data_IF_083529417441
#
_entry.id   IF_083529417441
#
_cell.length_a   1.000
_cell.length_b   1.000
_cell.length_c   1.000
_cell.angle_alpha   90.00
_cell.angle_beta   90.00
_cell.angle_gamma   90.00
#
_symmetry.space_group_name_H-M   'P 1'
#
loop_
_entity.id
_entity.type
_entity.pdbx_description
1 polymer ?
#
# COMPACT_ATOMS: atom_id res chain seq x y z
N UNK A 1 26.11 0.57 2.04
CA UNK A 1 26.23 1.64 3.03
C UNK A 1 24.96 0.59 3.95
N UNK A 2 25.38 0.41 5.08
CA UNK A 2 24.64 -0.40 5.89
C UNK A 2 24.09 0.72 6.36
N UNK A 3 22.54 1.32 6.23
CA UNK A 3 21.69 2.31 7.21
C UNK A 3 21.45 1.59 8.62
N UNK A 4 22.68 2.71 9.51
CA UNK A 4 22.27 2.00 10.97
C UNK A 4 21.09 3.10 11.75
N UNK A 5 21.08 2.53 12.49
CA UNK A 5 19.85 3.40 13.76
C UNK A 5 20.35 5.04 13.48
N UNK A 6 21.88 5.20 13.85
CA UNK A 6 22.31 6.37 13.64
C UNK A 6 21.93 7.47 12.59
N UNK A 7 22.06 6.87 11.31
CA UNK A 7 21.79 7.58 10.02
C UNK A 7 19.94 7.64 9.84
N UNK A 8 19.50 6.84 10.38
CA UNK A 8 17.85 7.05 10.46
C UNK A 8 17.36 8.19 11.03
N UNK A 9 17.96 8.64 12.54
CA UNK A 9 17.12 9.78 13.12
C UNK A 9 17.95 10.95 12.67
N UNK A 10 19.31 10.76 12.29
CA UNK A 10 19.45 12.34 11.71
C UNK A 10 19.25 12.80 10.27
N UNK A 11 18.62 12.15 9.90
CA UNK A 11 17.92 12.71 8.59
C UNK A 11 16.41 12.79 9.38
N UNK A 12 15.84 12.87 10.00
CA UNK A 12 14.95 12.79 10.91
C UNK A 12 14.54 14.06 11.96
N UNK A 13 15.75 14.33 11.84
CA UNK A 13 16.13 15.98 13.01
C UNK A 13 16.24 17.00 12.49
N UNK A 14 16.05 17.43 11.27
CA UNK A 14 16.31 18.83 10.93
C UNK A 14 14.20 19.39 10.13
N UNK A 15 13.41 19.79 10.76
CA UNK A 15 12.71 20.25 10.91
C UNK A 15 12.07 20.54 12.33
N UNK A 16 12.51 21.97 13.29
CA UNK A 16 12.05 22.66 13.99
C UNK A 16 12.82 23.99 14.34
N UNK A 17 11.96 24.98 14.01
CA UNK A 17 11.98 26.45 14.78
C UNK A 17 12.46 27.23 13.59
N UNK A 18 11.94 28.41 13.36
CA UNK A 18 11.87 29.50 12.93
C UNK A 18 10.69 30.24 12.95
N UNK A 19 10.61 31.17 13.98
CA UNK A 19 9.62 31.84 14.45
C UNK A 19 8.86 32.62 13.82
N UNK A 20 7.40 32.78 13.98
CA UNK A 20 6.14 34.01 13.40
C UNK A 20 6.47 35.31 13.07
N UNK A 21 6.24 35.68 12.12
CA UNK A 21 5.75 37.21 11.73
C UNK A 21 4.50 37.36 10.69
N UNK A 22 3.64 37.59 10.85
CA UNK A 22 2.53 37.85 10.48
C UNK A 22 2.61 38.79 9.61
N UNK A 23 2.25 38.50 8.33
CA UNK A 23 1.26 39.93 7.42
C UNK A 23 0.70 39.43 6.51
N UNK A 24 -0.54 39.66 6.28
CA UNK A 24 -2.26 39.19 5.40
C UNK A 24 -1.72 39.81 4.26
N UNK A 25 -1.68 39.32 3.01
CA UNK A 25 -1.91 39.70 2.20
C UNK A 25 -3.17 38.66 1.12
N UNK A 26 -4.66 39.05 1.03
CA UNK A 26 -5.70 37.98 0.13
C UNK A 26 -4.91 37.79 -1.24
N UNK A 27 -4.92 36.64 -2.01
CA UNK A 27 -5.02 36.60 -2.93
C UNK A 27 -5.44 34.92 -3.55
N UNK A 28 -6.81 34.60 -4.07
CA UNK A 28 -6.56 33.74 -5.24
C UNK A 28 -6.49 32.47 -4.73
N UNK A 29 -7.83 30.84 -4.65
CA UNK A 29 -7.45 30.05 -4.67
C UNK A 29 -7.03 29.56 -6.05
N UNK A 30 -5.56 29.36 -6.36
CA UNK A 30 -5.03 28.68 -7.37
C UNK A 30 -4.65 27.16 -6.73
N UNK A 31 -5.68 26.18 -6.17
CA UNK A 31 -5.08 24.59 -6.11
C UNK A 31 -5.25 23.76 -7.03
N UNK A 32 -4.70 24.22 -7.93
CA UNK A 32 -3.91 23.24 -9.28
C UNK A 32 -3.37 21.75 -8.45
N UNK A 33 -3.45 21.12 -7.68
CA UNK A 33 -2.73 20.10 -7.49
C UNK A 33 -2.28 18.89 -8.60
N UNK A 34 -0.90 19.37 -8.05
CA UNK A 34 0.39 18.66 -9.26
C UNK A 34 -0.39 17.10 -8.79
N UNK A 35 -1.14 16.39 -9.48
CA UNK A 35 -1.76 15.08 -8.87
C UNK A 35 -1.84 14.10 -10.08
N UNK A 36 -0.27 13.85 -10.63
CA UNK A 36 0.21 12.28 -10.74
C UNK A 36 1.87 12.22 -10.54
N UNK A 37 1.68 10.86 -10.56
CA UNK A 37 3.07 9.79 -10.29
C UNK A 37 3.95 10.16 -11.55
N UNK A 38 3.52 10.33 -12.94
CA UNK A 38 3.94 10.49 -13.85
C UNK A 38 4.88 12.03 -13.64
N UNK A 39 4.48 12.76 -13.48
CA UNK A 39 5.13 14.10 -13.03
C UNK A 39 5.98 14.43 -11.57
N UNK A 40 6.25 13.30 -11.10
CA UNK A 40 7.50 13.25 -10.06
C UNK A 40 9.00 14.05 -10.43
N UNK A 41 8.90 13.99 -12.25
CA UNK A 41 10.26 14.16 -12.64
C UNK A 41 10.57 16.31 -13.19
N UNK A 42 8.94 17.00 -12.09
CA UNK A 42 9.05 18.48 -12.33
C UNK A 42 8.53 18.94 -10.85
N UNK A 43 8.76 18.12 -9.81
CA UNK A 43 8.74 18.41 -8.52
C UNK A 43 9.58 19.57 -8.00
N UNK A 44 8.84 20.65 -7.45
CA UNK A 44 9.77 21.44 -7.09
C UNK A 44 10.81 20.52 -5.60
N UNK A 45 11.92 21.26 -5.63
CA UNK A 45 12.70 20.64 -4.50
C UNK A 45 12.60 20.54 -2.98
N UNK A 46 11.69 21.40 -2.87
CA UNK A 46 10.62 21.32 -1.36
C UNK A 46 9.63 21.31 -1.21
N UNK A 47 8.88 20.43 -2.61
CA UNK A 47 7.70 19.75 -2.27
C UNK A 47 7.21 18.66 -1.25
N UNK A 48 6.23 18.69 -0.90
CA UNK A 48 5.86 17.65 0.14
C UNK A 48 4.36 16.94 -0.26
N UNK A 49 4.31 15.89 -0.09
CA UNK A 49 2.88 15.55 -0.54
C UNK A 49 2.31 15.21 0.84
N UNK A 50 0.88 15.88 0.51
CA UNK A 50 0.00 15.47 1.87
C UNK A 50 0.07 13.91 2.42
N UNK A 51 -0.15 13.93 3.21
CA UNK A 51 -0.57 12.69 4.35
C UNK A 51 -1.60 12.90 5.22
N UNK A 52 -2.89 12.61 5.21
CA UNK A 52 -3.60 12.82 5.87
C UNK A 52 -3.63 12.00 6.94
N UNK A 53 -3.89 11.79 8.49
CA UNK A 53 -3.93 11.06 9.37
C UNK A 53 -5.30 10.97 10.46
N UNK A 54 -5.98 10.18 10.71
CA UNK A 54 -6.62 10.31 11.62
C UNK A 54 -6.39 8.90 12.88
N UNK A 55 -6.06 9.49 14.29
CA UNK A 55 -5.88 8.10 15.47
C UNK A 55 -7.44 7.14 15.63
N UNK A 56 -8.40 7.51 15.06
CA UNK A 56 -9.40 7.34 15.17
C UNK A 56 -9.76 5.95 13.99
N UNK A 57 -10.42 4.77 14.43
CA UNK A 57 -10.31 3.67 13.87
C UNK A 57 -11.85 2.87 13.67
N UNK A 58 -12.50 3.56 12.49
CA UNK A 58 -13.73 3.25 12.17
C UNK A 58 -13.97 3.53 10.88
N UNK A 59 -15.39 3.17 10.44
CA UNK A 59 -15.88 3.67 9.29
C UNK A 59 -15.98 4.97 8.71
N UNK A 60 -16.21 5.67 9.93
CA UNK A 60 -16.52 7.29 9.47
C UNK A 60 -15.54 8.13 9.50
N UNK A 61 -13.79 7.59 10.42
CA UNK A 61 -12.78 8.56 10.22
C UNK A 61 -12.47 8.27 8.56
N UNK A 62 -12.63 6.65 8.25
CA UNK A 62 -11.62 5.86 6.77
C UNK A 62 -12.51 7.08 5.88
N UNK A 63 -13.53 6.79 6.01
CA UNK A 63 -14.72 7.74 5.09
C UNK A 63 -14.00 9.10 4.75
N UNK A 64 -14.13 9.78 5.73
CA UNK A 64 -13.06 10.94 6.07
C UNK A 64 -11.51 11.47 5.32
N UNK A 65 -11.01 10.41 5.87
CA UNK A 65 -9.88 10.36 4.78
C UNK A 65 -9.91 10.34 3.76
N UNK A 66 -10.71 8.96 2.83
CA UNK A 66 -10.49 8.83 1.71
C UNK A 66 -11.13 10.35 0.87
N UNK A 67 -12.53 11.09 1.50
CA UNK A 67 -12.64 12.49 0.85
C UNK A 67 -11.76 13.07 1.05
N UNK A 68 -10.23 13.00 1.47
CA UNK A 68 -9.33 14.31 1.10
C UNK A 68 -8.77 13.88 0.24
N UNK A 69 -8.45 12.43 -0.26
CA UNK A 69 -7.86 12.33 -1.64
C UNK A 69 -8.43 11.30 -2.88
N UNK A 70 -9.92 11.44 -2.86
CA UNK A 70 -10.25 10.81 -3.88
C UNK A 70 -11.23 12.42 -5.25
N UNK A 71 -10.32 13.18 -5.15
CA UNK A 71 -10.93 14.05 -6.44
C UNK A 71 -10.46 13.47 -7.35
N UNK A 72 -9.72 12.40 -7.90
CA UNK A 72 -9.48 11.88 -9.34
C UNK A 72 -10.26 10.79 -9.29
N UNK A 73 -10.77 9.87 -8.25
CA UNK A 73 -11.32 8.68 -8.37
C UNK A 73 -12.42 8.73 -9.00
N UNK A 74 -12.52 8.44 -10.44
CA UNK A 74 -13.71 8.28 -10.93
C UNK A 74 -14.36 7.21 -11.64
N UNK A 75 -15.10 7.17 -12.60
CA UNK A 75 -15.76 5.52 -12.89
C UNK A 75 -16.09 4.35 -12.54
N UNK A 76 -15.53 3.33 -12.96
CA UNK A 76 -15.37 2.37 -12.49
C UNK A 76 -14.16 1.80 -11.74
N UNK A 77 -14.51 1.61 -9.85
CA UNK A 77 -13.76 1.77 -9.25
C UNK A 77 -13.28 0.14 -8.44
N UNK A 78 -11.80 0.04 -8.22
CA UNK A 78 -11.71 -0.99 -7.62
C UNK A 78 -10.92 -1.06 -6.47
N UNK A 79 -11.42 -1.27 -5.22
CA UNK A 79 -10.77 -1.27 -4.07
C UNK A 79 -10.44 -2.16 -4.31
N UNK A 80 -8.62 -2.38 -3.88
CA UNK A 80 -7.30 -3.43 -3.46
C UNK A 80 -7.44 -3.48 -1.90
N UNK A 81 -8.35 -4.71 -1.65
CA UNK A 81 -7.97 -4.89 0.03
C UNK A 81 -7.01 -6.32 0.20
N UNK A 82 -6.68 -6.67 0.76
CA UNK A 82 -5.86 -8.35 1.33
C UNK A 82 -7.28 -8.63 2.00
N UNK A 83 -8.07 -9.79 1.16
CA UNK A 83 -8.69 -10.10 1.70
C UNK A 83 -8.26 -11.48 2.84
N UNK A 84 -7.87 -12.20 3.31
CA UNK A 84 -6.57 -12.97 4.02
C UNK A 84 -7.28 -13.97 3.65
N UNK A 85 -6.57 -14.93 4.20
CA UNK A 85 -6.55 -16.36 4.35
C UNK A 85 -7.90 -17.02 4.64
N UNK A 86 -7.79 -18.59 4.68
CA UNK A 86 -8.73 -18.95 5.39
C UNK A 86 -8.73 -18.59 6.79
N UNK A 87 -9.81 -18.01 7.58
CA UNK A 87 -9.93 -18.13 8.98
C UNK A 87 -8.69 -16.93 9.26
N UNK A 88 -8.12 -16.17 8.60
CA UNK A 88 -6.83 -15.69 9.27
C UNK A 88 -7.74 -14.30 10.14
N UNK A 89 -7.23 -14.38 11.01
CA UNK A 89 -7.65 -13.37 12.34
C UNK A 89 -7.63 -12.23 12.53
N UNK A 90 -6.49 -11.32 11.75
CA UNK A 90 -6.22 -10.11 11.78
C UNK A 90 -6.80 -8.94 10.42
N UNK A 91 -7.22 -9.81 9.39
CA UNK A 91 -7.66 -9.03 8.41
C UNK A 91 -8.68 -8.04 8.55
N UNK A 92 -8.65 -6.43 8.12
CA UNK A 92 -9.39 -5.36 8.31
C UNK A 92 -10.76 -6.12 8.44
N UNK A 93 -11.25 -5.37 9.56
CA UNK A 93 -12.82 -5.01 10.38
C UNK A 93 -13.90 -5.24 8.88
N UNK A 94 -14.78 -6.10 8.48
CA UNK A 94 -15.53 -6.11 7.33
C UNK A 94 -16.67 -5.50 7.61
N UNK A 95 -17.22 -4.87 8.11
CA UNK A 95 -18.02 -3.96 8.59
C UNK A 95 -17.73 -2.62 8.37
N UNK A 96 -16.16 -1.99 8.18
CA UNK A 96 -15.76 -1.17 7.79
C UNK A 96 -15.60 -0.93 6.19
N UNK A 97 -15.01 -2.10 5.68
CA UNK A 97 -15.27 -2.36 4.90
C UNK A 97 -16.17 -2.04 3.87
N UNK A 98 -17.42 -2.78 4.46
CA UNK A 98 -18.84 -2.34 3.98
C UNK A 98 -19.47 -1.65 4.05
N UNK A 99 -19.15 -0.68 4.88
CA UNK A 99 -19.38 0.81 4.94
C UNK A 99 -18.90 1.91 3.93
N UNK A 100 -17.85 1.43 3.40
CA UNK A 100 -16.37 2.39 2.97
C UNK A 100 -16.81 2.16 1.78
N UNK A 101 -17.18 0.84 1.22
CA UNK A 101 -17.44 0.46 0.08
C UNK A 101 -18.61 0.97 -0.37
N UNK A 102 -19.64 1.08 0.25
CA UNK A 102 -21.19 1.78 -0.20
C UNK A 102 -20.40 2.96 -0.46
N UNK A 103 -20.18 3.85 0.25
CA UNK A 103 -19.88 5.22 -0.82
C UNK A 103 -19.29 5.31 -1.77
N UNK A 104 -18.37 4.66 -2.03
CA UNK A 104 -17.86 4.49 -3.38
C UNK A 104 -18.76 4.47 -4.66
N UNK A 105 -19.54 4.91 -5.08
CA UNK A 105 -20.51 4.22 -6.03
C UNK A 105 -19.65 3.57 -7.79
N UNK A 106 -20.50 2.99 -8.19
CA UNK A 106 -19.39 1.80 -9.08
C UNK A 106 -18.13 1.07 -8.80
N UNK A 107 -18.35 0.57 -7.40
CA UNK A 107 -17.02 -0.16 -6.57
C UNK A 107 -17.30 -1.63 -6.19
N UNK A 108 -16.10 -2.56 -6.85
CA UNK A 108 -16.35 -3.53 -6.22
C UNK A 108 -14.67 -3.86 -5.39
N UNK A 109 -14.57 -4.93 -4.60
CA UNK A 109 -13.46 -5.03 -3.83
C UNK A 109 -12.75 -5.68 -4.91
N UNK A 110 -11.31 -5.78 -5.15
CA UNK A 110 -10.40 -6.54 -6.34
C UNK A 110 -9.40 -7.22 -5.16
N UNK A 111 -9.17 -8.66 -5.58
CA UNK A 111 -7.88 -9.64 -5.67
C UNK A 111 -7.62 -10.02 -6.25
N UNK A 112 -6.24 -10.94 -6.29
CA UNK A 112 -5.98 -12.36 -7.11
C UNK A 112 -5.71 -13.53 -6.34
N UNK A 113 -5.36 -14.69 -6.74
CA UNK A 113 -5.14 -15.54 -6.81
C UNK A 113 -3.50 -15.69 -6.25
N UNK A 114 -3.28 -16.81 -5.50
CA UNK A 114 -2.13 -16.89 -4.48
C UNK A 114 -1.45 -18.01 -5.61
N UNK A 115 0.08 -17.70 -5.27
CA UNK A 115 1.14 -18.26 -6.22
C UNK A 115 1.31 -19.60 -5.28
N UNK A 116 1.55 -19.76 -3.57
CA UNK A 116 1.66 -20.87 -3.19
C UNK A 116 0.22 -21.10 -3.39
N UNK A 117 0.19 -22.82 -2.91
CA UNK A 117 -0.40 -24.09 -2.58
C UNK A 117 -1.35 -23.55 -1.06
N UNK A 118 -2.75 -23.63 -1.40
CA UNK A 118 -3.78 -22.92 -0.55
C UNK A 118 -4.94 -22.26 -0.85
N UNK A 119 -5.99 -22.27 -0.02
CA UNK A 119 -7.05 -21.87 -0.05
C UNK A 119 -7.96 -20.74 -0.92
N UNK A 120 -6.62 -20.16 -1.44
CA UNK A 120 -6.65 -19.03 -2.23
C UNK A 120 -5.83 -19.27 -3.46
N UNK A 121 -5.40 -20.58 -4.00
CA UNK A 121 -4.55 -20.91 -5.11
C UNK A 121 -5.18 -21.02 -6.35
N UNK A 122 -6.86 -21.12 -6.20
CA UNK A 122 -7.29 -21.22 -7.21
C UNK A 122 -9.16 -19.99 -7.05
N UNK A 123 -9.32 -20.06 -8.38
CA UNK A 123 -10.79 -18.74 -8.25
C UNK A 123 -11.89 -19.47 -7.34
N UNK A 124 -12.33 -21.02 -7.63
CA UNK A 124 -13.05 -21.51 -6.59
C UNK A 124 -12.74 -21.71 -5.50
N UNK A 125 -11.65 -22.38 -4.76
CA UNK A 125 -10.86 -21.71 -3.32
C UNK A 125 -11.10 -20.66 -3.07
N UNK A 126 -10.85 -19.62 -3.68
CA UNK A 126 -10.24 -18.65 -3.21
C UNK A 126 -11.91 -17.80 -2.84
N UNK A 127 -12.78 -17.89 -3.56
CA UNK A 127 -14.45 -17.80 -3.30
C UNK A 127 -14.85 -18.52 -2.41
N UNK A 128 -14.40 -19.30 -2.13
CA UNK A 128 -15.01 -20.05 -0.98
C UNK A 128 -14.46 -19.57 0.43
N UNK A 129 -12.88 -18.64 0.46
CA UNK A 129 -12.39 -18.48 1.26
C UNK A 129 -13.10 -17.14 1.39
N UNK A 130 -13.45 -16.20 0.80
CA UNK A 130 -13.68 -14.50 0.61
C UNK A 130 -15.63 -15.13 1.24
N UNK A 131 -16.25 -15.67 1.08
CA UNK A 131 -17.12 -16.34 1.68
C UNK A 131 -16.99 -16.50 2.90
N UNK A 132 -16.34 -17.42 3.62
CA UNK A 132 -15.73 -18.21 5.15
C UNK A 132 -15.46 -16.39 5.32
N UNK A 133 -14.35 -15.92 5.52
CA UNK A 133 -13.94 -14.54 5.91
C UNK A 133 -15.19 -13.30 6.04
N UNK A 134 -16.33 -13.45 5.16
CA UNK A 134 -17.14 -12.75 4.93
C UNK A 134 -17.36 -11.49 4.27
N UNK A 135 -16.62 -11.89 3.03
CA UNK A 135 -16.77 -10.82 2.03
C UNK A 135 -17.95 -10.91 1.04
N UNK A 136 -18.74 -10.83 1.50
CA UNK A 136 -20.26 -11.05 1.21
C UNK A 136 -21.50 -9.59 0.74
N UNK A 137 -20.87 -8.98 1.55
CA UNK A 137 -21.61 -7.84 0.96
C UNK A 137 -21.28 -6.89 0.16
N UNK A 138 -21.01 -7.00 -1.16
CA UNK A 138 -20.77 -6.83 -2.39
C UNK A 138 -19.76 -7.74 -3.40
N UNK A 139 -19.85 -7.45 -4.76
CA UNK A 139 -18.99 -8.42 -5.22
C UNK A 139 -17.39 -8.20 -4.85
N UNK A 140 -16.75 -9.47 -5.03
CA UNK A 140 -15.19 -10.01 -5.26
C UNK A 140 -15.20 -10.03 -6.53
N UNK A 141 -14.22 -9.22 -7.24
CA UNK A 141 -13.53 -9.36 -7.93
C UNK A 141 -12.14 -10.33 -8.43
N UNK A 142 -11.79 -11.41 -8.70
CA UNK A 142 -10.90 -11.93 -8.66
C UNK A 142 -9.82 -11.61 -9.89
N UNK A 143 -9.08 -10.69 -10.09
CA UNK A 143 -8.92 -10.32 -11.05
C UNK A 143 -8.09 -10.85 -12.06
N UNK A 144 -7.56 -12.44 -11.95
CA UNK A 144 -6.99 -13.27 -12.48
C UNK A 144 -7.59 -14.37 -12.71
N UNK A 145 -9.20 -14.36 -12.79
CA UNK A 145 -9.97 -15.86 -13.03
C UNK A 145 -10.09 -15.96 -14.44
N UNK A 146 -9.80 -15.00 -15.38
CA UNK A 146 -10.09 -15.27 -16.79
C UNK A 146 -8.75 -14.86 -17.28
N UNK A 147 -7.59 -14.90 -16.38
CA UNK A 147 -6.35 -14.95 -17.13
C UNK A 147 -5.25 -13.48 -16.79
N UNK A 148 -4.63 -13.40 -17.66
CA UNK A 148 -3.08 -12.63 -17.21
C UNK A 148 -3.13 -11.27 -18.72
N UNK A 149 -2.89 -10.13 -17.92
CA UNK A 149 -2.42 -8.99 -19.13
C UNK A 149 -1.49 -8.76 -18.72
N UNK A 150 -0.41 -7.99 -19.45
CA UNK A 150 0.78 -7.25 -19.44
C UNK A 150 0.65 -5.64 -19.35
N UNK A 151 1.29 -5.25 -18.18
CA UNK A 151 1.45 -4.05 -17.92
C UNK A 151 2.93 -3.55 -18.94
N UNK A 152 3.47 -2.51 -18.95
CA UNK A 152 4.51 -2.26 -19.05
C UNK A 152 5.45 -1.40 -17.72
N UNK A 153 6.52 -1.94 -17.66
CA UNK A 153 7.73 -1.37 -16.56
C UNK A 153 8.52 -0.20 -17.36
N UNK A 154 8.14 0.98 -16.83
CA UNK A 154 9.11 2.33 -17.80
C UNK A 154 10.14 2.32 -17.29
N UNK A 155 11.56 1.40 -17.41
CA UNK A 155 12.95 1.79 -16.53
C UNK A 155 12.91 1.01 -15.63
N UNK A 156 12.21 -0.13 -15.48
CA UNK A 156 12.06 -1.24 -14.53
C UNK A 156 13.82 -1.54 -13.89
N UNK A 157 13.72 -2.24 -12.73
CA UNK A 157 14.89 -2.56 -11.90
C UNK A 157 15.67 -3.71 -12.81
N UNK A 158 14.52 -4.56 -13.35
CA UNK A 158 14.76 -6.07 -13.28
C UNK A 158 13.63 -6.28 -14.18
N UNK A 159 12.46 -5.79 -13.99
CA UNK A 159 11.55 -6.30 -15.15
C UNK A 159 11.08 -5.23 -16.33
N UNK A 160 10.92 -5.55 -17.41
CA UNK A 160 10.43 -4.72 -18.70
C UNK A 160 8.89 -4.44 -18.98
N UNK A 161 8.34 -5.69 -17.76
CA UNK A 161 6.35 -6.07 -18.38
C UNK A 161 6.15 -6.70 -16.79
N UNK A 162 5.25 -6.88 -16.32
CA UNK A 162 4.79 -7.53 -15.33
C UNK A 162 2.89 -8.38 -15.21
N UNK A 163 3.08 -9.14 -15.13
CA UNK A 163 1.52 -10.01 -16.01
C UNK A 163 0.41 -9.57 -14.60
N UNK A 164 -0.69 -8.88 -14.71
CA UNK A 164 -1.52 -8.57 -14.02
C UNK A 164 -2.65 -9.44 -14.11
N UNK A 165 -3.66 -9.36 -13.37
CA UNK A 165 -4.70 -9.70 -13.12
C UNK A 165 -5.77 -9.55 -14.56
N UNK A 166 -6.09 -10.40 -15.43
CA UNK A 166 -6.45 -9.37 -16.77
C UNK A 166 -7.60 -8.75 -16.61
N UNK A 167 -8.48 -8.37 -15.18
CA UNK A 167 -9.86 -7.86 -15.26
C UNK A 167 -9.53 -6.55 -14.64
N UNK A 168 -8.14 -6.22 -14.50
CA UNK A 168 -7.35 -5.04 -13.27
C UNK A 168 -7.91 -3.77 -14.50
N UNK A 169 -7.83 -4.02 -16.24
CA UNK A 169 -8.18 -3.35 -17.14
C UNK A 169 -9.41 -2.83 -16.95
N UNK A 170 -10.40 -3.98 -16.63
CA UNK A 170 -11.89 -2.61 -16.53
C UNK A 170 -12.50 -1.74 -15.27
N UNK A 171 -11.12 -1.43 -14.55
CA UNK A 171 -11.36 -0.34 -14.07
C UNK A 171 -10.50 0.78 -14.36
N UNK A 172 -11.51 2.05 -14.18
CA UNK A 172 -10.98 3.11 -14.26
C UNK A 172 -10.26 3.77 -13.01
N UNK A 173 -10.34 3.40 -12.04
CA UNK A 173 -9.94 4.13 -10.91
C UNK A 173 -9.66 2.68 -9.78
N UNK A 174 -8.55 3.20 -8.59
CA UNK A 174 -8.15 2.10 -7.55
C UNK A 174 -7.94 2.76 -6.53
N UNK A 175 -8.69 2.09 -5.86
CA UNK A 175 -8.34 2.74 -4.05
C UNK A 175 -7.44 1.33 -3.30
N UNK A 176 -6.48 2.01 -2.99
CA UNK A 176 -5.66 0.97 -2.51
C UNK A 176 -5.98 1.13 -0.60
N UNK A 177 -6.46 0.12 -0.61
CA UNK A 177 -7.18 -0.26 1.00
C UNK A 177 -6.10 -1.09 1.21
N UNK A 178 -5.16 -0.43 2.40
CA UNK A 178 -4.33 -1.64 2.76
C UNK A 178 -4.27 -1.68 4.50
N UNK A 179 -4.50 -2.91 4.83
CA UNK A 179 -4.19 -3.26 6.36
C UNK A 179 -2.59 -3.42 6.47
N UNK A 180 -1.65 -2.58 7.21
CA UNK A 180 -0.57 -2.33 7.18
C UNK A 180 0.06 -3.09 8.38
N UNK A 181 1.24 -4.10 8.09
CA UNK A 181 1.20 -5.15 8.85
C UNK A 181 3.07 -5.70 8.36
N UNK A 182 3.63 -6.23 9.34
CA UNK A 182 4.63 -6.70 9.07
C UNK A 182 4.67 -7.76 7.73
N UNK A 183 5.76 -8.76 7.34
CA UNK A 183 5.33 -9.74 6.60
C UNK A 183 7.01 -10.54 6.58
N UNK A 184 6.73 -11.97 6.05
CA UNK A 184 8.00 -12.64 6.21
C UNK A 184 9.21 -12.22 5.36
N UNK A 185 8.65 -12.24 3.97
CA UNK A 185 9.99 -12.19 2.99
C UNK A 185 10.03 -9.95 3.10
N UNK A 186 9.37 -9.31 2.58
CA UNK A 186 8.85 -8.17 2.98
C UNK A 186 9.50 -6.83 3.79
N UNK A 187 9.62 -7.55 4.79
CA UNK A 187 9.76 -6.93 6.41
C UNK A 187 8.11 -6.07 6.71
N UNK A 188 7.53 -5.62 5.75
CA UNK A 188 6.49 -4.55 6.04
C UNK A 188 5.87 -5.12 4.93
N UNK A 189 4.12 -4.88 4.86
CA UNK A 189 3.16 -4.94 3.69
C UNK A 189 2.55 -3.64 4.06
N UNK A 190 2.69 -2.37 2.80
CA UNK A 190 2.18 -1.24 3.00
C UNK A 190 1.23 -1.15 1.59
N UNK A 191 0.95 -0.34 0.90
CA UNK A 191 0.59 0.32 -0.44
C UNK A 191 1.05 -0.37 -1.41
N UNK A 192 2.40 -0.36 -1.29
CA UNK A 192 3.39 -1.02 -2.09
C UNK A 192 3.15 -2.32 -2.87
N UNK A 193 3.15 -2.84 -1.50
CA UNK A 193 2.79 -4.33 -1.37
C UNK A 193 1.80 -5.27 -1.59
N UNK A 194 0.81 -4.49 -1.35
CA UNK A 194 -0.66 -4.43 -1.98
C UNK A 194 -0.89 -4.77 -3.14
N UNK A 195 -0.58 -3.41 -4.01
CA UNK A 195 -0.66 -3.31 -5.05
C UNK A 195 0.16 -4.07 -6.01
N UNK A 196 1.29 -4.10 -5.48
CA UNK A 196 2.19 -5.29 -6.47
C UNK A 196 2.53 -5.94 -6.60
N UNK A 197 1.85 -6.84 -5.70
CA UNK A 197 2.10 -8.48 -5.20
C UNK A 197 -0.02 -8.73 -5.28
N UNK A 198 -0.29 -7.81 -4.93
CA UNK A 198 -1.73 -7.91 -4.82
C UNK A 198 -2.74 -7.63 -6.13
N UNK A 199 -2.06 -7.15 -7.30
CA UNK A 199 -2.89 -6.66 -8.76
C UNK A 199 -2.16 -8.29 -9.86
N UNK A 200 -0.85 -8.34 -9.31
CA UNK A 200 -0.04 -9.59 -10.04
C UNK A 200 -1.01 -10.66 -10.02
N UNK A 201 -0.90 -11.34 -11.35
CA UNK A 201 -2.07 -12.47 -11.43
C UNK A 201 -1.16 -13.61 -10.75
N UNK A 202 -1.63 -14.61 -10.12
CA UNK A 202 -1.22 -15.76 -8.79
C UNK A 202 -0.65 -16.68 -9.77
N UNK A 203 -0.72 -16.93 -11.11
CA UNK A 203 0.22 -18.03 -11.57
C UNK A 203 1.81 -17.11 -12.12
N UNK A 204 1.26 -16.40 -13.38
CA UNK A 204 2.47 -15.39 -13.38
C UNK A 204 3.22 -14.60 -13.00
N UNK A 205 2.53 -13.17 -12.75
CA UNK A 205 2.91 -12.33 -12.16
C UNK A 205 3.39 -12.28 -10.77
N UNK A 206 2.71 -13.05 -10.29
CA UNK A 206 3.74 -13.36 -9.07
C UNK A 206 4.95 -14.43 -8.80
N UNK A 207 5.08 -14.85 -9.76
CA UNK A 207 6.41 -15.66 -10.00
C UNK A 207 7.31 -14.38 -10.58
N UNK A 208 7.04 -13.79 -11.62
CA UNK A 208 8.04 -12.93 -11.64
C UNK A 208 8.50 -11.53 -10.19
N UNK A 209 7.72 -11.43 -9.42
CA UNK A 209 8.11 -10.62 -8.38
C UNK A 209 9.12 -11.39 -7.24
N UNK A 210 8.88 -12.61 -7.51
CA UNK A 210 9.65 -13.29 -6.28
C UNK A 210 10.90 -14.08 -7.02
N UNK A 211 11.26 -13.85 -8.28
CA UNK A 211 12.01 -14.09 -9.19
C UNK A 211 11.94 -15.36 -9.55
N UNK A 212 11.32 -16.10 -9.62
CA UNK A 212 11.24 -17.47 -9.90
C UNK A 212 11.08 -17.71 -11.80
N UNK A 213 10.68 -16.73 -12.76
CA UNK A 213 11.28 -16.60 -14.03
C UNK A 213 12.34 -15.75 -14.13
N UNK A 214 12.62 -14.84 -14.03
CA UNK A 214 14.26 -14.40 -14.53
C UNK A 214 15.17 -15.05 -13.78
N UNK A 215 15.34 -15.37 -11.90
CA UNK A 215 16.29 -15.84 -11.56
C UNK A 215 15.62 -17.13 -11.34
N UNK A 216 15.12 -18.14 -11.51
CA UNK A 216 14.76 -19.29 -11.48
C UNK A 216 15.14 -19.57 -9.72
N UNK A 217 14.66 -19.27 -8.86
CA UNK A 217 14.83 -19.28 -7.19
C UNK A 217 13.98 -18.44 -6.55
N UNK A 218 13.70 -18.23 -5.29
CA UNK A 218 12.81 -16.99 -4.52
C UNK A 218 14.12 -16.02 -4.07
N UNK A 219 14.11 -15.26 -4.66
CA UNK A 219 14.23 -14.04 -3.85
C UNK A 219 13.71 -13.35 -2.45
N UNK A 220 15.20 -12.90 -2.28
CA UNK A 220 14.82 -12.12 -0.83
C UNK A 220 15.61 -10.97 -0.89
N UNK A 221 15.11 -9.94 0.24
CA UNK A 221 15.72 -8.91 0.42
C UNK A 221 15.60 -7.47 -0.80
N UNK A 222 17.21 -7.31 -1.41
CA UNK A 222 16.69 -6.08 -1.71
C UNK A 222 16.29 -6.18 -3.50
N UNK A 223 16.65 -7.54 -4.34
CA UNK A 223 16.25 -7.77 -5.30
C UNK A 223 14.83 -8.10 -4.74
N UNK A 224 14.01 -8.69 -4.07
CA UNK A 224 12.58 -9.06 -3.61
C UNK A 224 11.75 -7.61 -3.91
N UNK A 225 12.58 -6.40 -3.19
CA UNK A 225 11.86 -5.00 -2.95
C UNK A 225 11.54 -4.62 -4.05
N UNK A 226 13.18 -4.13 -5.24
CA UNK A 226 13.09 -3.90 -6.49
C UNK A 226 12.11 -4.67 -7.64
N UNK A 227 11.60 -5.79 -7.39
CA UNK A 227 11.05 -6.51 -8.49
C UNK A 227 9.57 -6.25 -7.46
N UNK A 228 9.46 -6.06 -6.46
CA UNK A 228 7.94 -5.56 -6.17
C UNK A 228 7.91 -3.81 -6.36
N UNK A 229 8.68 -2.99 -6.75
CA UNK A 229 8.74 -1.45 -6.82
C UNK A 229 8.58 -1.54 -8.92
N UNK A 230 9.29 -2.36 -9.69
CA UNK A 230 8.62 -2.72 -10.99
C UNK A 230 7.25 -3.15 -10.61
N UNK A 231 6.67 -3.75 -10.26
CA UNK A 231 5.47 -4.48 -10.36
C UNK A 231 4.67 -3.21 -10.24
N UNK A 232 4.68 -2.57 -8.85
CA UNK A 232 3.59 -1.40 -8.33
C UNK A 232 3.83 0.21 -9.28
N UNK A 233 5.42 -0.08 -10.43
CA UNK A 233 5.11 0.89 -10.65
C UNK A 233 4.61 0.67 -11.92
N UNK A 234 4.37 -0.63 -12.51
CA UNK A 234 3.35 -0.59 -13.35
C UNK A 234 2.45 -0.70 -13.32
N UNK A 235 1.63 -0.69 -12.32
CA UNK A 235 0.02 -0.35 -11.34
C UNK A 235 -0.10 1.30 -11.58
N UNK A 236 0.96 1.71 -10.98
CA UNK A 236 0.92 3.42 -10.85
C UNK A 236 0.76 3.64 -12.13
N UNK A 237 1.65 3.44 -13.20
CA UNK A 237 1.70 3.71 -14.48
C UNK A 237 0.77 3.50 -15.26
N UNK A 238 -0.70 2.80 -14.61
CA UNK A 238 -1.39 2.45 -15.69
C UNK A 238 -2.89 3.40 -15.31
N UNK A 239 -2.62 3.79 -13.61
CA UNK A 239 -3.84 4.61 -13.09
C UNK A 239 -3.76 6.10 -13.14
N UNK A 240 -2.04 6.49 -13.22
CA UNK A 240 -1.95 7.99 -13.11
C UNK A 240 -2.36 8.18 -12.13
N UNK A 241 -3.15 9.52 -12.56
CA UNK A 241 -3.92 10.01 -10.94
C UNK A 241 -5.01 9.58 -10.48
N UNK A 242 -5.97 8.58 -11.45
CA UNK A 242 -6.98 7.90 -10.68
C UNK A 242 -6.90 6.81 -9.70
N UNK A 243 -5.68 6.78 -8.76
CA UNK A 243 -5.02 5.79 -7.89
C UNK A 243 -5.06 6.48 -7.07
N UNK A 244 -5.43 5.77 -5.43
CA UNK A 244 -5.41 6.70 -4.09
C UNK A 244 -5.00 5.35 -2.77
N UNK A 245 -4.06 5.52 -1.56
CA UNK A 245 -3.85 4.68 -1.10
C UNK A 245 -4.26 5.41 0.37
N UNK A 246 -4.70 4.34 1.18
CA UNK A 246 -5.01 4.45 2.81
C UNK A 246 -4.35 2.90 3.52
N UNK A 247 -3.65 3.33 4.65
CA UNK A 247 -3.02 2.53 5.14
C UNK A 247 -3.54 2.57 6.35
N UNK A 248 -4.39 1.24 6.89
CA UNK A 248 -4.99 0.98 8.16
C UNK A 248 -3.89 0.12 9.18
N UNK A 249 -3.40 1.02 10.10
CA UNK A 249 -2.86 0.66 10.85
C UNK A 249 -3.38 0.63 12.20
N UNK A 250 -4.42 -1.02 12.13
CA UNK A 250 -4.82 -1.31 13.40
C UNK A 250 -5.15 -3.00 13.66
N UNK A 251 -4.88 -4.07 14.23
CA UNK A 251 -3.96 -4.90 14.82
C UNK A 251 -2.93 -5.43 13.95
N UNK A 252 -1.79 -4.72 13.97
CA UNK A 252 -0.50 -4.72 13.24
C UNK A 252 0.09 -5.98 13.94
N UNK A 253 -0.07 -6.88 13.23
CA UNK A 253 1.10 -8.21 13.63
C UNK A 253 2.35 -8.18 12.70
N UNK A 254 3.13 -8.93 13.32
CA UNK A 254 4.54 -9.11 12.61
C UNK A 254 4.58 -9.80 11.51
N UNK A 255 3.78 -10.94 11.32
CA UNK A 255 2.91 -11.26 10.09
C UNK A 255 2.16 -10.70 9.21
N UNK A 256 2.03 -11.30 7.99
CA UNK A 256 0.86 -10.43 7.59
C UNK A 256 -0.45 -11.40 7.08
N UNK A 257 -1.21 -11.18 6.46
CA UNK A 257 -2.65 -11.89 6.66
C UNK A 257 -3.17 -13.49 5.64
N UNK A 258 -1.30 -13.34 4.47
CA UNK A 258 -1.19 -14.20 4.38
C UNK A 258 -0.97 -15.86 5.18
N UNK A 259 -0.84 -15.32 6.22
CA UNK A 259 0.07 -16.34 7.06
C UNK A 259 -1.45 -17.46 7.72
N UNK A 260 -2.59 -16.84 7.63
CA UNK A 260 -3.38 -17.09 7.77
C UNK A 260 -3.93 -17.53 9.02
N UNK A 261 -4.66 -18.74 9.66
CA UNK A 261 -4.80 -18.87 11.58
C UNK A 261 -3.38 -18.67 12.17
N UNK A 262 -2.13 -18.77 11.54
CA UNK A 262 -0.49 -19.03 11.89
C UNK A 262 -0.03 -17.45 12.00
N UNK A 263 -0.71 -16.58 12.03
CA UNK A 263 -0.35 -15.17 12.32
C UNK A 263 -0.35 -14.94 13.59
N UNK A 264 0.80 -14.49 13.89
CA UNK A 264 0.90 -14.03 15.39
C UNK A 264 0.10 -13.00 15.51
N UNK A 265 -0.53 -12.98 17.07
CA UNK A 265 -1.15 -12.08 17.22
C UNK A 265 -0.29 -10.60 17.26
N UNK A 266 -1.18 -9.52 17.54
CA UNK A 266 -0.60 -8.21 17.21
C UNK A 266 -0.62 -7.74 18.82
N UNK A 267 1.15 -7.11 18.76
CA UNK A 267 1.52 -6.71 19.87
C UNK A 267 1.71 -5.16 20.06
N UNK A 268 1.92 -4.64 18.73
CA UNK A 268 2.05 -3.03 18.93
C UNK A 268 0.18 -2.62 19.08
N UNK A 269 -0.02 -1.86 19.83
CA UNK A 269 -1.09 -0.93 20.15
C UNK A 269 -1.32 -0.25 18.67
N UNK A 270 -2.74 -0.40 18.59
CA UNK A 270 -3.49 0.51 17.30
C UNK A 270 -2.81 1.51 17.27
N UNK A 271 -2.72 2.51 15.90
CA UNK A 271 -1.97 3.71 15.53
C UNK A 271 -3.53 4.56 14.89
N UNK A 272 -3.20 4.11 14.01
CA UNK A 272 -4.75 5.28 13.71
C UNK A 272 -4.88 4.46 11.32
N UNK A 273 -5.11 5.50 11.05
CA UNK A 273 -5.73 5.53 9.80
C UNK A 273 -4.97 6.83 8.68
N UNK A 274 -4.09 6.45 7.64
CA UNK A 274 -3.38 7.25 6.82
C UNK A 274 -3.78 7.24 5.24
N UNK A 275 -3.54 8.29 4.74
CA UNK A 275 -4.06 8.31 3.28
C UNK A 275 -3.50 9.46 2.47
N UNK A 276 -3.15 9.22 1.70
CA UNK A 276 -2.27 10.29 0.63
C UNK A 276 -2.66 9.81 -1.40
N UNK A 277 -1.95 10.73 -1.81
CA UNK A 277 -2.26 10.25 -3.56
C UNK A 277 -0.88 9.69 -3.55
N UNK A 278 -0.19 10.09 -3.00
CA UNK A 278 1.14 9.76 -2.75
C UNK A 278 1.45 8.84 -1.83
N UNK A 279 2.30 7.03 -3.00
CA UNK A 279 2.38 5.67 -2.52
C UNK A 279 3.55 5.81 -1.48
N UNK A 280 4.51 6.66 -2.06
CA UNK A 280 6.06 6.40 -1.22
C UNK A 280 5.67 7.10 0.27
N UNK A 281 5.08 8.25 -0.12
CA UNK A 281 4.90 9.42 1.01
C UNK A 281 3.98 8.47 2.21
N UNK A 282 2.55 7.52 1.94
CA UNK A 282 2.04 7.21 2.79
C UNK A 282 2.57 6.23 3.66
N UNK A 283 3.48 5.24 2.68
CA UNK A 283 3.94 3.89 3.40
C UNK A 283 5.37 4.58 4.28
N UNK A 284 5.63 5.59 3.40
CA UNK A 284 7.04 6.60 4.78
C UNK A 284 6.60 7.04 6.12
N UNK A 285 5.16 7.24 5.64
CA UNK A 285 5.04 7.91 7.06
C UNK A 285 3.89 7.19 7.91
N UNK A 286 3.32 6.07 7.49
CA UNK A 286 3.12 4.91 8.15
C UNK A 286 4.48 4.14 9.27
N UNK A 287 5.60 3.89 8.37
CA UNK A 287 6.64 3.26 8.90
C UNK A 287 7.42 4.58 10.00
N UNK A 288 7.50 5.27 9.96
CA UNK A 288 7.81 6.09 11.15
C UNK A 288 6.73 6.54 12.10
N UNK A 289 5.59 6.34 12.14
CA UNK A 289 4.71 6.46 12.93
C UNK A 289 5.27 5.00 13.78
N UNK A 290 5.16 3.70 13.28
CA UNK A 290 5.99 2.75 14.03
C UNK A 290 7.44 2.98 14.53
N UNK A 291 8.06 3.58 13.84
CA UNK A 291 9.22 4.07 14.82
C UNK A 291 9.17 4.97 15.90
N UNK A 292 8.44 6.11 15.87
CA UNK A 292 8.33 6.76 16.74
C UNK A 292 7.41 6.75 17.94
N UNK A 293 6.70 5.71 17.53
CA UNK A 293 5.67 4.94 18.74
C UNK A 293 6.19 4.87 20.04
N UNK A 294 5.72 5.53 21.01
CA UNK A 294 6.05 5.41 22.45
C UNK A 294 6.30 4.16 23.73
N UNK A 295 5.57 2.70 22.54
CA UNK A 295 5.66 1.58 23.49
C UNK A 295 6.71 0.68 22.82
N UNK A 296 7.40 -0.24 24.05
CA UNK A 296 8.94 -0.88 23.20
C UNK A 296 7.70 -2.27 22.65
N UNK A 297 6.48 -2.18 22.41
CA UNK A 297 6.16 -3.43 21.68
C UNK A 297 6.32 -3.01 20.07
N UNK A 298 6.66 -2.39 19.52
CA UNK A 298 7.04 -1.87 18.44
C UNK A 298 8.45 -2.34 18.11
N UNK A 299 9.07 -3.15 18.88
CA UNK A 299 10.40 -3.80 18.44
C UNK A 299 9.99 -4.76 17.86
N UNK A 300 8.88 -5.88 18.05
CA UNK A 300 9.24 -7.11 17.11
C UNK A 300 9.12 -7.14 15.75
N UNK A 301 8.09 -5.96 15.41
CA UNK A 301 7.72 -5.42 14.38
C UNK A 301 8.71 -4.55 13.40
N UNK A 302 9.73 -3.82 14.51
CA UNK A 302 10.49 -3.30 13.98
C UNK A 302 11.71 -4.31 13.35
N UNK A 303 11.71 -5.51 14.19
CA UNK A 303 13.00 -6.55 14.37
C UNK A 303 12.44 -7.11 12.99
N UNK A 304 11.21 -7.22 12.44
CA UNK A 304 10.94 -8.16 11.44
C UNK A 304 11.22 -7.26 10.05
N UNK A 305 10.91 -5.75 10.25
CA UNK A 305 11.00 -4.98 9.07
C UNK A 305 12.75 -4.83 8.51
N UNK A 306 13.73 -4.69 9.88
CA UNK A 306 15.05 -4.63 9.89
C UNK A 306 15.57 -5.87 9.52
N UNK A 307 14.95 -6.70 9.99
CA UNK A 307 16.00 -8.61 9.67
C UNK A 307 15.46 -8.97 8.06
N UNK A 308 14.79 -8.04 7.32
CA UNK A 308 14.17 -8.64 5.90
C UNK A 308 14.86 -7.51 5.18
N UNK A 309 15.15 -6.57 5.53
CA UNK A 309 15.68 -5.20 4.64
C UNK A 309 14.95 -4.38 4.33
N UNK A 310 13.33 -4.41 4.60
CA UNK A 310 12.10 -3.90 4.47
C UNK A 310 12.28 -2.42 4.37
N UNK A 311 12.78 -1.71 4.86
CA UNK A 311 12.93 -0.05 4.51
C UNK A 311 13.53 0.08 2.95
N UNK A 312 14.22 -0.80 2.53
CA UNK A 312 15.02 -0.62 1.08
C UNK A 312 13.53 -0.55 0.39
N UNK A 313 12.28 -0.68 0.56
CA UNK A 313 11.19 -1.00 -0.60
C UNK A 313 11.12 0.74 -0.30
N UNK A 314 11.15 1.16 0.52
CA UNK A 314 11.18 2.96 0.62
C UNK A 314 12.16 3.73 -0.39
N UNK A 315 13.10 3.41 -0.05
CA UNK A 315 14.73 3.59 -1.18
C UNK A 315 14.24 3.25 -2.59
N UNK A 316 14.05 1.98 -2.62
CA UNK A 316 13.48 1.72 -4.11
C UNK A 316 12.51 2.56 -4.47
N UNK A 317 11.40 2.82 -4.03
CA UNK A 317 10.46 3.81 -4.57
C UNK A 317 10.81 4.94 -5.00
N UNK A 318 11.47 5.44 -4.03
CA UNK A 318 12.35 7.07 -4.12
C UNK A 318 13.15 6.90 -5.23
N UNK A 319 14.17 5.99 -5.40
CA UNK A 319 14.90 5.62 -6.80
C UNK A 319 14.41 5.87 -7.92
N UNK A 320 13.43 5.15 -7.68
CA UNK A 320 12.09 5.13 -9.31
C UNK A 320 11.12 5.79 -9.16
N UNK A 321 11.19 7.00 -8.72
CA UNK A 321 11.12 7.95 -8.77
C UNK A 321 8.76 7.86 -8.41
N UNK A 322 8.82 6.66 -7.80
CA UNK A 322 7.39 6.33 -7.46
C UNK A 322 6.88 6.99 -5.78
N UNK A 323 6.85 8.34 -6.07
CA UNK A 323 6.29 9.48 -4.82
C UNK A 323 7.21 10.36 -4.67
N UNK A 324 6.96 10.55 -3.22
CA UNK A 324 7.95 11.86 -2.30
C UNK A 324 8.33 11.11 -1.02
N UNK A 325 9.88 11.06 -0.72
CA UNK A 325 10.01 10.57 0.53
C UNK A 325 9.31 11.87 1.62
N UNK A 326 9.35 12.75 1.10
CA UNK A 326 8.73 14.23 2.12
C UNK A 326 7.45 14.10 1.93
N UNK A 327 7.08 14.34 3.21
CA UNK A 327 5.97 14.18 3.28
C UNK A 327 4.87 15.29 4.32
N UNK A 328 3.97 16.14 3.88
CA UNK A 328 3.48 17.10 5.33
C UNK A 328 2.24 16.19 5.98
N UNK A 329 2.26 15.46 7.76
CA UNK A 329 1.37 14.69 7.83
C UNK A 329 0.41 15.69 8.66
N UNK A 330 -0.82 15.72 7.76
CA UNK A 330 -1.81 16.53 8.49
C UNK A 330 -3.39 15.75 9.12
N UNK A 331 -3.16 16.08 10.39
CA UNK A 331 -3.94 15.73 11.58
C UNK A 331 -5.76 15.80 11.44
N UNK A 332 -6.48 15.18 11.08
CA UNK A 332 -7.87 15.27 10.83
C UNK A 332 -8.91 15.13 11.64
N UNK A 333 -8.16 14.79 12.84
CA UNK A 333 -9.39 14.97 14.56
C UNK A 333 -9.69 15.71 15.23
#
# INVERSE_FOLDING_TARGET
MKLTRRNFVKLAGIAGLVGLTSSFSACGDNSAGVNSIAEADGLPDNYKAKVYFSKNLDAEHLIALYNKVNSNITGKVGIKVHTGELNAPNILPRDWVKVFQAQIPNSAIIETNTLYSGERSTTARHRKTLKMNGWTFCDVDILDEEGDTYFPVKKGFHLDKVAMGSHLTNYDSIVVLTHFKGHSMGGFGGSLKNIAVGCASGKLGKRQIHGLEDFNEWVMGKTLMELMVDSGKAVCDHFGNHITYINVLNRISVDCDCTGTGAAAPELPDIGILASTDILAVDKASIDLIYSFPDDRKYSLITRIESREGLYQLAAMEKHKLGTPNYELIDID
#
